data_IF_520928435005
#
_entry.id   IF_520928435005
#
_cell.length_a   1.000
_cell.length_b   1.000
_cell.length_c   1.000
_cell.angle_alpha   90.00
_cell.angle_beta   90.00
_cell.angle_gamma   90.00
#
_symmetry.space_group_name_H-M   'P 1'
#
loop_
_entity.id
_entity.type
_entity.pdbx_description
1 polymer ?
#
# COMPACT_ATOMS: atom_id res chain seq x y z
N UNK A 1 13.93 -15.17 16.87
CA UNK A 1 12.18 -15.14 17.09
C UNK A 1 10.99 -15.47 16.58
N UNK A 2 10.21 -16.16 17.15
CA UNK A 2 9.04 -16.69 16.28
C UNK A 2 7.62 -15.76 16.09
N UNK A 3 7.78 -15.66 14.67
CA UNK A 3 7.03 -14.27 14.26
C UNK A 3 5.45 -15.16 13.82
N UNK A 4 4.74 -14.91 14.42
CA UNK A 4 3.52 -15.17 13.42
C UNK A 4 2.62 -13.80 12.43
N UNK A 5 2.61 -14.11 11.43
CA UNK A 5 1.93 -12.68 10.87
C UNK A 5 0.51 -13.52 10.45
N UNK A 6 -0.78 -12.43 10.86
CA UNK A 6 -2.03 -12.92 10.39
C UNK A 6 -2.63 -11.84 8.78
N UNK A 7 -3.33 -12.22 7.86
CA UNK A 7 -3.14 -11.75 6.59
C UNK A 7 -4.55 -12.74 6.10
N UNK A 8 -5.46 -11.71 5.63
CA UNK A 8 -6.30 -12.49 4.84
C UNK A 8 -5.96 -13.74 3.49
N UNK A 9 -5.40 -13.33 3.22
CA UNK A 9 -4.53 -13.94 1.90
C UNK A 9 -3.26 -13.61 1.50
N UNK A 10 -3.04 -14.46 0.60
CA UNK A 10 -1.45 -13.69 -0.03
C UNK A 10 -1.41 -14.25 -1.50
N UNK A 11 -2.57 -14.76 -2.18
CA UNK A 11 -2.95 -15.37 -3.42
C UNK A 11 -3.21 -14.17 -4.86
N UNK A 12 -2.85 -12.63 -3.97
CA UNK A 12 -3.19 -11.41 -4.74
C UNK A 12 -1.95 -10.71 -4.88
N UNK A 13 -1.85 -9.93 -5.91
CA UNK A 13 -1.13 -8.78 -6.24
C UNK A 13 -1.29 -7.66 -5.43
N UNK A 14 -1.53 -7.59 -4.23
CA UNK A 14 -1.78 -6.58 -3.47
C UNK A 14 -0.27 -6.02 -3.08
N UNK A 15 -0.41 -4.65 -2.43
CA UNK A 15 0.67 -3.63 -1.97
C UNK A 15 0.86 -4.85 -0.73
N UNK A 16 0.26 -4.94 0.27
CA UNK A 16 0.28 -5.36 1.78
C UNK A 16 0.66 -6.94 1.52
N UNK A 17 0.04 -8.01 0.39
CA UNK A 17 0.82 -8.91 0.30
C UNK A 17 2.45 -8.86 -0.41
N UNK A 18 3.17 -7.91 -0.87
CA UNK A 18 4.01 -7.56 -1.37
C UNK A 18 4.74 -7.21 -0.10
N UNK A 19 4.26 -6.41 1.05
CA UNK A 19 5.30 -6.37 1.76
C UNK A 19 5.70 -6.70 3.12
N UNK A 20 4.29 -7.92 3.29
CA UNK A 20 4.25 -8.76 4.07
C UNK A 20 5.42 -10.36 3.02
N UNK A 21 5.41 -10.50 1.91
CA UNK A 21 6.23 -11.49 1.33
C UNK A 21 8.15 -10.75 1.46
N UNK A 22 8.24 -9.66 1.35
CA UNK A 22 9.81 -9.16 2.02
C UNK A 22 9.88 -9.06 2.77
N UNK A 23 8.90 -8.40 3.85
CA UNK A 23 9.35 -9.38 5.13
C UNK A 23 9.66 -9.99 5.81
N UNK A 24 8.78 -11.50 5.61
CA UNK A 24 8.87 -13.03 6.05
C UNK A 24 10.31 -13.13 5.13
N UNK A 25 10.28 -13.11 3.93
CA UNK A 25 11.93 -13.11 3.42
C UNK A 25 13.07 -12.89 4.30
N UNK A 26 13.07 -11.57 4.76
CA UNK A 26 14.09 -10.75 5.27
C UNK A 26 14.15 -11.40 6.92
N UNK A 27 13.19 -11.63 7.24
CA UNK A 27 13.15 -12.46 8.75
C UNK A 27 13.73 -13.19 8.86
N UNK A 28 13.44 -14.65 7.76
CA UNK A 28 13.97 -16.21 7.15
C UNK A 28 15.70 -15.71 7.36
N UNK A 29 15.88 -15.08 6.28
CA UNK A 29 17.27 -14.88 5.96
C UNK A 29 18.11 -14.48 7.54
N UNK A 30 17.46 -13.79 8.23
CA UNK A 30 18.24 -13.24 9.48
C UNK A 30 18.27 -14.54 10.32
N UNK A 31 17.60 -15.85 10.38
CA UNK A 31 17.62 -16.02 11.36
C UNK A 31 16.14 -16.35 12.07
N UNK A 32 15.26 -16.29 11.86
CA UNK A 32 14.16 -16.29 12.31
C UNK A 32 13.07 -17.24 11.84
N UNK A 33 12.14 -17.64 13.11
CA UNK A 33 10.92 -18.64 12.42
C UNK A 33 10.21 -17.50 12.06
N UNK A 34 9.19 -17.90 10.71
CA UNK A 34 8.00 -16.78 10.44
C UNK A 34 6.87 -18.34 10.19
N UNK A 35 5.75 -17.54 10.44
CA UNK A 35 4.43 -18.19 10.36
C UNK A 35 3.63 -17.60 9.63
N UNK A 36 3.20 -17.84 8.11
CA UNK A 36 2.19 -16.33 7.98
C UNK A 36 0.53 -17.51 7.90
N UNK A 37 -0.27 -16.84 8.82
CA UNK A 37 -1.46 -17.32 8.71
C UNK A 37 -2.55 -16.72 7.86
N UNK A 38 -3.08 -17.42 7.08
CA UNK A 38 -4.10 -17.11 6.34
C UNK A 38 -5.56 -17.48 6.41
N UNK A 39 -7.03 -16.47 5.73
CA UNK A 39 -8.07 -17.39 6.18
C UNK A 39 -9.03 -17.38 4.77
N UNK A 40 -8.47 -16.86 3.86
CA UNK A 40 -8.89 -17.19 2.66
C UNK A 40 -7.98 -17.26 0.96
N UNK A 41 -7.01 -18.57 1.69
CA UNK A 41 -6.56 -18.63 0.80
C UNK A 41 -6.84 -19.60 -0.29
N UNK A 42 -7.21 -20.27 -0.09
CA UNK A 42 -8.41 -21.13 -1.06
C UNK A 42 -7.32 -22.12 -2.17
N UNK A 43 -6.26 -22.58 -1.47
CA UNK A 43 -5.55 -23.15 -1.40
C UNK A 43 -4.75 -23.44 -2.77
N UNK A 44 -4.87 -21.82 -3.06
CA UNK A 44 -4.22 -21.02 -4.37
C UNK A 44 -2.60 -20.60 -3.97
N UNK A 45 -1.73 -21.10 -4.39
CA UNK A 45 -0.38 -20.19 -4.05
C UNK A 45 0.11 -18.42 -3.36
N UNK A 46 0.75 -18.29 -2.53
CA UNK A 46 0.76 -16.78 -2.80
C UNK A 46 1.72 -16.39 -3.56
N UNK A 47 0.93 -15.52 -4.46
CA UNK A 47 1.74 -14.68 -5.32
C UNK A 47 2.93 -13.67 -5.87
N UNK A 48 3.36 -13.57 -4.60
CA UNK A 48 5.03 -13.16 -4.10
C UNK A 48 5.66 -14.02 -3.72
N UNK A 49 6.70 -14.36 -4.19
CA UNK A 49 7.75 -15.41 -3.80
C UNK A 49 8.15 -15.52 -2.33
N UNK A 50 7.71 -16.30 -1.60
CA UNK A 50 8.12 -16.37 -0.36
C UNK A 50 9.56 -17.38 -0.29
N UNK A 51 10.27 -17.58 0.57
CA UNK A 51 11.42 -18.37 0.79
C UNK A 51 10.78 -19.40 1.44
N UNK A 52 11.42 -20.66 1.01
CA UNK A 52 10.79 -22.50 1.62
C UNK A 52 11.11 -22.65 3.44
N UNK A 53 11.45 -21.53 3.66
CA UNK A 53 11.68 -21.76 5.53
C UNK A 53 10.30 -20.47 5.64
N UNK A 54 9.58 -20.01 4.89
CA UNK A 54 8.17 -19.56 5.73
C UNK A 54 7.18 -20.33 6.18
N UNK A 55 6.32 -20.73 6.44
CA UNK A 55 5.58 -22.09 7.02
C UNK A 55 3.97 -20.97 6.36
N UNK A 56 3.47 -21.49 5.54
CA UNK A 56 2.12 -21.13 5.24
C UNK A 56 0.92 -21.74 5.87
N UNK A 57 0.43 -21.33 6.62
CA UNK A 57 -1.35 -21.92 7.17
C UNK A 57 -2.12 -21.38 6.79
N UNK A 58 -3.04 -21.79 6.32
CA UNK A 58 -4.65 -21.30 6.00
C UNK A 58 -5.72 -21.57 7.12
N UNK A 59 -5.82 -21.09 7.42
CA UNK A 59 -7.34 -21.16 8.75
C UNK A 59 -8.81 -21.72 7.93
N UNK A 60 -9.12 -21.58 6.82
CA UNK A 60 -9.74 -21.78 5.80
C UNK A 60 -11.18 -21.51 6.27
N UNK A 61 -11.53 -19.88 6.70
CA UNK A 61 -12.36 -19.22 7.14
C UNK A 61 -13.33 -18.83 5.74
N UNK A 62 -12.98 -18.72 5.17
CA UNK A 62 -13.27 -18.33 3.75
C UNK A 62 -14.35 -17.07 4.22
N UNK A 63 -14.07 -15.60 4.49
CA UNK A 63 -14.62 -14.90 4.76
C UNK A 63 -15.46 -14.11 3.18
N UNK A 64 -14.48 -14.48 2.56
CA UNK A 64 -14.40 -13.86 0.89
C UNK A 64 -15.83 -14.62 0.06
N UNK A 65 -16.31 -16.18 0.67
CA UNK A 65 -17.41 -16.40 0.10
C UNK A 65 -18.64 -15.98 0.74
N UNK A 66 -18.34 -14.89 1.61
CA UNK A 66 -19.95 -14.07 1.43
C UNK A 66 -19.83 -12.53 1.38
N UNK A 67 -19.11 -12.45 0.19
CA UNK A 67 -18.91 -11.59 -0.95
C UNK A 67 -19.78 -11.82 -1.74
N UNK A 68 -20.97 -10.85 -2.19
CA UNK A 68 -21.99 -11.15 -3.14
C UNK A 68 -23.51 -11.74 -2.28
N UNK A 69 -23.44 -12.09 -1.46
CA UNK A 69 -24.54 -12.53 -0.42
C UNK A 69 -25.29 -11.15 0.48
N UNK A 70 -26.82 -11.24 0.46
CA UNK A 70 -27.68 -10.48 1.14
C UNK A 70 -27.06 -10.37 2.71
N UNK A 71 -27.52 -9.17 2.78
CA UNK A 71 -26.70 -8.51 4.15
C UNK A 71 -27.73 -9.49 5.16
N UNK A 72 -28.37 -10.07 5.07
CA UNK A 72 -29.01 -11.44 6.13
C UNK A 72 -27.92 -12.27 6.70
N UNK A 73 -27.94 -13.16 5.06
CA UNK A 73 -27.03 -13.84 5.32
C UNK A 73 -25.14 -13.76 6.01
N UNK A 74 -25.26 -12.40 5.52
CA UNK A 74 -23.33 -11.95 5.75
C UNK A 74 -23.64 -11.68 7.39
N UNK A 75 -24.94 -10.98 7.83
CA UNK A 75 -25.27 -10.84 9.45
C UNK A 75 -24.98 -12.18 10.60
N UNK A 76 -26.08 -13.28 9.64
CA UNK A 76 -25.58 -14.78 10.68
C UNK A 76 -24.63 -15.63 10.38
N UNK A 77 -23.74 -15.58 8.93
CA UNK A 77 -22.51 -16.32 8.95
C UNK A 77 -21.35 -15.50 9.27
N UNK A 78 -20.99 -14.03 9.58
CA UNK A 78 -20.06 -13.76 9.96
C UNK A 78 -19.45 -13.60 12.17
N UNK A 79 -20.54 -13.89 12.64
CA UNK A 79 -20.37 -14.14 14.09
C UNK A 79 -19.65 -16.04 14.36
N UNK A 80 -20.44 -16.44 13.33
CA UNK A 80 -19.78 -17.61 13.24
C UNK A 80 -18.48 -17.98 13.06
N UNK A 81 -18.20 -17.58 11.49
CA UNK A 81 -16.81 -17.30 10.98
C UNK A 81 -15.93 -16.88 11.92
N UNK A 82 -16.69 -15.63 13.01
CA UNK A 82 -15.71 -15.23 13.59
C UNK A 82 -14.91 -15.85 15.15
N UNK A 83 -16.39 -16.64 15.37
CA UNK A 83 -15.83 -18.04 16.36
C UNK A 83 -15.41 -18.86 16.06
N UNK A 84 -15.56 -19.58 14.78
CA UNK A 84 -14.29 -20.45 14.16
C UNK A 84 -12.83 -19.99 14.13
N UNK A 85 -12.80 -18.76 13.11
CA UNK A 85 -11.47 -18.70 13.51
C UNK A 85 -11.19 -17.98 14.36
N UNK A 86 -11.14 -17.70 15.72
CA UNK A 86 -10.65 -17.59 16.93
C UNK A 86 -10.48 -18.69 17.58
N UNK A 87 -10.82 -19.83 17.49
CA UNK A 87 -10.86 -21.28 18.29
C UNK A 87 -9.31 -21.97 17.33
N UNK A 88 -9.72 -21.66 15.69
CA UNK A 88 -8.53 -22.19 15.00
C UNK A 88 -7.26 -21.39 15.55
N UNK A 89 -7.33 -20.08 14.94
CA UNK A 89 -5.90 -19.10 15.47
C UNK A 89 -5.97 -19.43 16.58
N UNK A 90 -6.21 -19.43 17.87
CA UNK A 90 -5.83 -20.06 19.42
C UNK A 90 -5.58 -21.56 19.66
N UNK A 91 -5.45 -22.01 18.66
CA UNK A 91 -4.84 -23.16 18.75
C UNK A 91 -3.64 -23.48 18.29
N UNK A 92 -3.90 -22.84 17.16
CA UNK A 92 -2.33 -22.43 16.54
C UNK A 92 -1.34 -21.74 16.86
N UNK A 93 -1.53 -20.92 17.61
CA UNK A 93 -0.90 -19.99 18.23
C UNK A 93 -0.36 -20.54 19.67
N UNK A 94 -1.26 -21.50 20.72
CA UNK A 94 -0.74 -22.43 21.57
C UNK A 94 0.07 -23.64 21.00
N UNK A 95 0.22 -23.84 19.94
CA UNK A 95 0.76 -25.17 18.69
C UNK A 95 2.25 -24.05 18.62
N UNK A 96 1.89 -23.40 17.90
CA UNK A 96 3.20 -22.79 17.44
C UNK A 96 4.27 -22.02 18.99
N UNK A 97 3.42 -21.58 19.50
CA UNK A 97 4.10 -20.33 20.81
C UNK A 97 4.89 -19.60 20.04
N UNK A 98 4.21 -18.40 19.11
CA UNK A 98 5.24 -17.30 18.70
C UNK A 98 5.96 -16.65 20.05
N UNK A 99 6.55 -15.45 19.65
CA UNK A 99 7.02 -14.50 20.98
C UNK A 99 6.30 -13.18 20.80
N UNK A 100 5.74 -13.08 18.87
CA UNK A 100 5.33 -12.20 18.49
C UNK A 100 4.33 -12.50 17.59
N UNK A 101 2.97 -11.99 17.79
CA UNK A 101 1.75 -11.84 16.48
C UNK A 101 1.63 -10.72 16.02
N UNK A 102 1.52 -10.65 14.97
CA UNK A 102 1.42 -9.07 13.61
C UNK A 102 0.55 -9.31 13.88
N UNK A 103 -0.83 -8.84 13.39
CA UNK A 103 -2.06 -8.19 13.14
C UNK A 103 -1.58 -7.40 11.84
N UNK A 104 -2.16 -7.89 10.15
CA UNK A 104 -2.45 -7.06 9.35
C UNK A 104 -3.58 -5.82 8.89
N UNK A 105 -4.39 -6.21 10.50
CA UNK A 105 -5.40 -5.42 10.54
C UNK A 105 -6.59 -5.71 9.50
N UNK A 106 -6.26 -7.34 9.68
CA UNK A 106 -7.76 -8.18 9.04
C UNK A 106 -8.84 -9.05 10.41
N UNK A 107 -9.68 -9.41 10.06
CA UNK A 107 -10.45 -9.93 10.72
C UNK A 107 -10.64 -10.66 11.98
N UNK A 108 -8.97 -11.07 12.10
CA UNK A 108 -8.53 -11.18 13.58
C UNK A 108 -8.42 -10.31 14.44
N UNK A 109 -7.94 -9.07 13.94
CA UNK A 109 -7.98 -7.64 14.64
C UNK A 109 -8.70 -7.64 15.86
N UNK A 110 -10.32 -7.62 15.88
CA UNK A 110 -10.95 -7.55 16.73
C UNK A 110 -11.02 -8.43 18.27
N UNK A 111 -10.03 -9.41 17.57
CA UNK A 111 -9.90 -10.78 19.12
C UNK A 111 -8.73 -10.92 19.20
N UNK A 112 -7.98 -10.96 18.36
CA UNK A 112 -6.93 -11.15 18.44
C UNK A 112 -5.83 -10.62 19.79
N UNK A 113 -5.77 -9.41 20.63
CA UNK A 113 -5.78 -8.87 21.67
C UNK A 113 -6.44 -9.38 22.98
N UNK A 114 -7.46 -10.45 23.02
CA UNK A 114 -8.55 -11.47 23.71
C UNK A 114 -7.28 -12.72 24.18
N UNK A 115 -6.58 -13.26 22.94
CA UNK A 115 -6.00 -14.18 23.27
C UNK A 115 -5.04 -14.07 23.88
N UNK A 116 -4.87 -14.98 24.83
CA UNK A 116 -3.66 -15.04 25.78
C UNK A 116 -2.12 -15.81 25.04
N UNK A 117 -2.91 -16.61 24.43
CA UNK A 117 -1.50 -17.38 23.91
C UNK A 117 -1.08 -16.81 22.03
N UNK A 118 0.18 -16.20 22.18
CA UNK A 118 0.56 -16.04 21.01
C UNK A 118 1.70 -15.12 21.25
N UNK A 119 2.10 -14.95 22.58
CA UNK A 119 3.02 -13.63 22.88
C UNK A 119 2.72 -12.41 22.58
N UNK A 120 3.42 -11.18 22.67
CA UNK A 120 3.10 -9.72 22.44
C UNK A 120 2.42 -9.85 20.99
N UNK A 121 1.06 -8.60 20.82
CA UNK A 121 0.35 -8.50 20.38
C UNK A 121 0.39 -7.16 19.18
N UNK A 122 0.80 -6.92 18.06
CA UNK A 122 1.49 -6.27 17.32
C UNK A 122 0.11 -5.82 16.32
N UNK A 123 -0.12 -4.70 15.81
CA UNK A 123 -1.04 -3.95 15.04
C UNK A 123 -0.42 -3.44 14.14
N UNK A 124 -0.11 -3.87 12.86
CA UNK A 124 0.17 -2.71 11.26
C UNK A 124 -1.04 -2.70 10.56
N UNK A 125 -1.10 -1.00 10.37
CA UNK A 125 -2.21 -0.51 9.23
C UNK A 125 -1.37 -0.57 8.21
N UNK A 126 -1.95 -0.77 7.13
CA UNK A 126 -1.76 -0.21 5.49
C UNK A 126 -2.53 0.92 5.03
N UNK A 127 -3.71 1.80 5.76
CA UNK A 127 -4.00 2.20 4.77
C UNK A 127 -4.74 3.00 5.81
N UNK A 128 -4.46 4.39 5.37
CA UNK A 128 -5.26 5.68 6.19
C UNK A 128 -6.22 5.14 7.19
N UNK A 129 -6.60 5.95 8.66
CA UNK A 129 -7.37 6.20 9.59
C UNK A 129 -8.57 6.59 8.70
N UNK A 130 -8.75 7.19 7.68
CA UNK A 130 -9.98 7.56 7.47
C UNK A 130 -10.36 6.74 6.55
N UNK A 131 -9.62 5.80 5.36
CA UNK A 131 -10.11 5.15 4.65
C UNK A 131 -11.33 4.55 4.61
N UNK A 132 -12.35 4.34 5.30
CA UNK A 132 -13.73 3.87 4.92
C UNK A 132 -14.78 4.96 5.26
N UNK A 133 -14.43 6.21 5.40
CA UNK A 133 -15.24 7.82 5.29
C UNK A 133 -14.59 8.10 4.19
N UNK A 134 -13.76 7.32 3.00
CA UNK A 134 -13.06 8.17 1.73
C UNK A 134 -13.95 7.40 0.75
N UNK A 135 -14.37 6.15 0.76
CA UNK A 135 -15.15 5.41 0.33
C UNK A 135 -16.41 6.08 -0.26
N UNK A 136 -16.90 7.51 -0.24
CA UNK A 136 -17.93 8.60 -0.40
C UNK A 136 -19.03 7.77 -0.53
N UNK A 137 -19.44 7.00 0.78
CA UNK A 137 -20.88 6.35 0.60
C UNK A 137 -21.68 7.42 1.50
N UNK A 138 -22.82 7.61 1.40
CA UNK A 138 -23.75 8.20 1.65
C UNK A 138 -25.09 7.55 2.66
N UNK A 139 -25.84 8.35 3.12
CA UNK A 139 -26.68 7.89 4.30
C UNK A 139 -26.51 7.15 5.22
N UNK A 140 -27.15 5.89 5.61
CA UNK A 140 -27.20 4.87 6.47
C UNK A 140 -25.66 4.34 6.65
N UNK A 141 -24.84 4.07 5.42
CA UNK A 141 -23.81 3.33 5.50
C UNK A 141 -22.74 4.47 5.64
N UNK A 142 -22.80 5.79 5.32
CA UNK A 142 -21.69 6.62 6.27
C UNK A 142 -21.80 6.72 7.44
N UNK A 143 -22.97 6.32 8.10
CA UNK A 143 -22.99 6.14 9.41
C UNK A 143 -22.18 4.74 10.16
N UNK A 144 -22.47 3.51 9.15
CA UNK A 144 -21.86 2.51 9.81
C UNK A 144 -20.57 2.49 9.77
N UNK A 145 -19.93 3.00 8.41
CA UNK A 145 -18.28 3.56 8.31
C UNK A 145 -18.00 4.50 9.60
N UNK A 146 -18.98 5.66 9.91
CA UNK A 146 -18.21 6.38 11.26
C UNK A 146 -18.45 5.54 12.82
N UNK A 147 -18.95 5.05 12.88
CA UNK A 147 -19.02 3.55 13.89
C UNK A 147 -18.06 2.35 13.95
N UNK A 148 -17.96 2.35 12.55
CA UNK A 148 -16.48 0.92 12.67
C UNK A 148 -14.93 1.80 12.86
N UNK A 149 -14.87 2.97 11.98
CA UNK A 149 -13.85 4.10 12.33
C UNK A 149 -13.78 4.46 13.65
N UNK A 150 -15.28 4.69 14.70
CA UNK A 150 -14.51 4.83 16.23
C UNK A 150 -14.61 3.23 17.05
N UNK A 151 -14.98 2.32 16.43
CA UNK A 151 -14.69 1.14 17.26
C UNK A 151 -13.01 0.67 16.76
N UNK A 152 -12.82 0.67 15.70
CA UNK A 152 -11.24 0.95 14.95
C UNK A 152 -10.06 1.67 16.39
N UNK A 153 -10.40 3.54 16.81
CA UNK A 153 -10.10 3.75 17.19
C UNK A 153 -9.44 3.44 19.02
N UNK A 154 -10.70 2.16 19.41
CA UNK A 154 -10.73 1.72 20.53
C UNK A 154 -10.40 0.42 20.22
N UNK A 155 -10.10 -0.04 19.38
CA UNK A 155 -9.42 -1.96 19.09
C UNK A 155 -7.62 -1.54 19.21
N UNK A 156 -7.44 -0.83 18.39
CA UNK A 156 -5.81 0.08 18.35
C UNK A 156 -5.27 0.27 19.44
N UNK A 157 -6.17 0.45 20.55
CA UNK A 157 -5.36 0.36 22.03
C UNK A 157 -5.34 -0.65 22.63
N UNK A 158 -5.91 -1.74 22.29
CA UNK A 158 -6.16 -2.77 23.07
C UNK A 158 -4.60 -3.85 22.66
N UNK A 159 -3.77 -3.60 21.65
CA UNK A 159 -2.36 -3.90 21.13
C UNK A 159 -1.59 -3.51 21.78
N UNK A 160 -0.28 -4.36 21.87
CA UNK A 160 0.51 -4.18 22.89
C UNK A 160 1.65 -3.06 21.95
N UNK A 161 2.18 -2.50 20.58
CA UNK A 161 1.85 -1.84 19.52
C UNK A 161 1.38 -1.58 18.76
N UNK A 162 1.21 -0.60 18.08
CA UNK A 162 0.22 -0.17 17.27
C UNK A 162 1.17 0.44 15.73
N UNK A 163 1.52 -0.09 14.54
CA UNK A 163 2.42 0.58 13.83
C UNK A 163 1.67 0.93 12.39
N UNK A 164 1.56 2.45 12.49
CA UNK A 164 1.15 3.26 11.00
C UNK A 164 2.40 3.41 10.36
N UNK A 165 2.41 3.50 9.15
CA UNK A 165 3.46 4.00 8.16
C UNK A 165 4.00 5.42 7.39
N UNK A 166 2.81 6.49 8.21
CA UNK A 166 3.29 7.88 7.95
C UNK A 166 3.41 8.56 9.25
N UNK A 167 3.91 9.97 9.33
CA UNK A 167 3.56 10.57 10.27
C UNK A 167 2.49 11.27 10.49
N UNK A 168 1.85 12.05 8.88
CA UNK A 168 0.40 12.27 8.63
C UNK A 168 -0.24 11.64 9.76
N UNK A 169 -0.77 9.99 9.00
CA UNK A 169 -1.68 9.16 9.87
C UNK A 169 -1.51 9.19 11.43
N UNK A 170 -0.08 8.94 11.79
CA UNK A 170 -0.11 9.02 13.13
C UNK A 170 -0.65 10.51 13.42
N UNK A 171 -0.39 11.49 13.16
CA UNK A 171 -1.40 12.85 13.31
C UNK A 171 -2.53 12.32 13.59
N UNK A 172 -2.98 11.97 12.73
CA UNK A 172 -4.90 11.74 12.78
C UNK A 172 -5.27 10.58 13.74
N UNK A 173 -4.55 9.46 14.47
CA UNK A 173 -4.88 8.90 15.06
C UNK A 173 -4.74 9.06 16.16
N UNK A 174 -3.74 10.58 16.87
CA UNK A 174 -3.77 11.34 18.23
C UNK A 174 -2.67 10.55 19.11
N UNK A 175 -2.45 11.33 20.27
CA UNK A 175 -1.36 10.68 21.13
C UNK A 175 -2.03 9.45 21.50
N UNK A 176 -1.44 8.19 21.22
CA UNK A 176 -1.39 6.98 21.45
C UNK A 176 -0.43 6.35 21.69
N UNK A 177 -0.12 5.89 23.24
CA UNK A 177 0.81 5.37 24.36
C UNK A 177 1.97 4.16 23.10
N UNK A 178 1.03 3.60 22.47
CA UNK A 178 1.78 2.27 22.16
C UNK A 178 1.88 2.48 20.70
N UNK A 179 1.43 3.28 19.97
CA UNK A 179 1.61 3.78 18.32
C UNK A 179 3.49 3.98 17.84
N UNK A 180 3.78 3.61 17.08
CA UNK A 180 4.97 3.75 16.61
C UNK A 180 4.95 3.92 15.37
N UNK A 181 5.24 4.78 14.45
CA UNK A 181 5.86 5.01 13.13
C UNK A 181 6.87 4.23 12.33
N UNK A 182 6.27 3.44 11.74
CA UNK A 182 7.28 2.46 10.85
C UNK A 182 7.02 2.08 9.48
N UNK A 183 7.48 2.69 8.44
CA UNK A 183 7.03 3.05 7.05
C UNK A 183 7.21 1.68 6.28
N UNK A 184 6.95 1.46 4.92
CA UNK A 184 7.52 0.42 4.39
C UNK A 184 8.89 0.77 3.65
N UNK A 185 9.49 -0.65 3.46
CA UNK A 185 10.66 -0.73 2.84
C UNK A 185 10.40 -0.80 1.74
N UNK A 186 11.21 -0.04 0.66
CA UNK A 186 11.06 0.21 -0.80
C UNK A 186 11.43 -1.80 -1.34
N UNK A 187 10.52 -1.92 -2.02
CA UNK A 187 10.38 -3.24 -2.82
C UNK A 187 12.33 -3.88 -4.01
N UNK A 188 12.56 -2.47 -4.25
CA UNK A 188 13.82 -2.61 -4.99
C UNK A 188 14.95 -2.19 -4.92
N UNK A 189 15.98 -2.70 -5.00
CA UNK A 189 17.71 -1.63 -4.99
C UNK A 189 18.12 -1.90 -6.00
N UNK A 190 17.66 -0.67 -7.15
CA UNK A 190 18.28 -0.96 -8.49
C UNK A 190 19.70 -0.61 -8.52
N UNK A 191 20.38 -1.63 -9.73
CA UNK A 191 21.88 -1.55 -10.15
C UNK A 191 21.85 0.18 -10.79
N UNK A 192 20.80 0.03 -11.79
CA UNK A 192 21.13 1.20 -12.48
C UNK A 192 19.86 2.05 -12.13
N UNK A 193 19.72 3.32 -12.48
CA UNK A 193 18.73 4.21 -12.24
C UNK A 193 17.95 4.66 -13.78
N UNK A 194 16.87 5.08 -13.87
CA UNK A 194 16.39 5.85 -14.91
C UNK A 194 17.72 6.78 -16.08
N UNK A 195 17.16 6.75 -17.30
CA UNK A 195 18.45 7.80 -17.86
C UNK A 195 17.17 8.99 -17.52
N UNK A 196 16.06 9.07 -17.62
CA UNK A 196 15.02 10.47 -17.71
C UNK A 196 14.88 11.14 -19.24
N UNK A 197 15.25 9.97 -20.11
CA UNK A 197 15.31 10.78 -21.40
C UNK A 197 14.44 9.90 -22.11
N UNK A 198 13.78 8.99 -22.07
CA UNK A 198 12.26 8.69 -22.67
C UNK A 198 11.39 9.67 -22.62
N UNK A 199 10.23 9.99 -23.45
CA UNK A 199 9.65 11.21 -23.04
C UNK A 199 8.08 9.92 -22.79
N UNK A 200 8.07 9.60 -21.89
CA UNK A 200 7.32 8.53 -20.31
C UNK A 200 7.11 9.26 -19.36
N UNK A 201 5.84 9.19 -19.45
CA UNK A 201 4.73 9.43 -17.96
C UNK A 201 4.60 8.43 -17.55
N UNK A 202 4.64 7.84 -16.46
CA UNK A 202 4.51 6.50 -16.18
C UNK A 202 3.10 6.85 -14.86
N UNK A 203 2.30 6.24 -14.65
CA UNK A 203 1.35 6.12 -13.93
C UNK A 203 0.51 4.60 -13.30
N UNK A 204 0.53 3.72 -12.18
CA UNK A 204 0.40 2.98 -11.89
C UNK A 204 -0.26 2.42 -10.62
N UNK A 205 -1.01 1.51 -10.54
CA UNK A 205 -2.13 1.03 -9.66
C UNK A 205 -3.71 0.20 -10.36
N UNK A 206 -4.26 0.13 -9.74
CA UNK A 206 -5.56 -0.40 -10.02
C UNK A 206 -6.55 0.50 -10.39
N UNK A 207 -7.43 0.17 -11.58
CA UNK A 207 -7.97 1.01 -12.12
C UNK A 207 -9.54 1.41 -11.40
N UNK A 208 -9.59 2.09 -10.11
CA UNK A 208 -10.40 2.08 -9.41
C UNK A 208 -11.12 3.87 -9.06
N UNK A 209 -11.98 4.39 -8.73
CA UNK A 209 -11.86 5.49 -7.69
C UNK A 209 -10.71 6.08 -7.40
N UNK A 210 -10.67 4.98 -6.34
CA UNK A 210 -9.33 5.37 -5.47
C UNK A 210 -7.99 6.26 -5.86
N UNK A 211 -7.56 5.62 -7.29
CA UNK A 211 -6.39 5.76 -8.00
C UNK A 211 -6.46 7.12 -9.11
N UNK A 212 -7.88 7.27 -8.67
CA UNK A 212 -8.41 8.94 -9.90
C UNK A 212 -7.35 9.21 -11.09
N UNK A 213 -7.50 7.92 -11.90
CA UNK A 213 -6.69 8.32 -13.22
C UNK A 213 -7.19 9.18 -14.12
N UNK A 214 -8.80 9.16 -13.92
CA UNK A 214 -9.66 9.98 -15.02
C UNK A 214 -9.16 11.29 -14.72
N UNK A 215 -8.90 11.78 -13.45
CA UNK A 215 -7.96 13.08 -13.60
C UNK A 215 -6.46 13.77 -13.93
N UNK A 216 -5.94 12.19 -14.58
CA UNK A 216 -4.25 12.12 -14.71
C UNK A 216 -4.87 12.14 -16.07
N UNK A 217 -6.33 11.84 -17.00
CA UNK A 217 -6.04 11.89 -18.27
C UNK A 217 -6.54 13.09 -18.59
N UNK A 218 -7.25 13.65 -17.59
CA UNK A 218 -7.90 15.33 -17.83
C UNK A 218 -6.70 16.52 -17.78
N UNK A 219 -6.16 16.45 -16.47
CA UNK A 219 -4.77 16.79 -16.76
C UNK A 219 -3.65 17.09 -17.86
N UNK A 220 -3.51 15.55 -18.41
CA UNK A 220 -2.92 15.20 -19.53
C UNK A 220 -3.56 15.65 -21.20
N UNK A 221 -4.91 15.93 -20.91
CA UNK A 221 -5.73 16.87 -22.11
C UNK A 221 -5.12 18.12 -22.21
N UNK A 222 -4.91 19.00 -21.06
CA UNK A 222 -4.50 20.16 -20.72
C UNK A 222 -2.85 20.74 -21.62
N UNK A 223 -2.31 19.40 -22.18
CA UNK A 223 -1.17 19.28 -22.44
C UNK A 223 -0.76 18.84 -24.01
N UNK A 224 -2.33 18.45 -24.01
CA UNK A 224 -2.30 17.98 -26.09
C UNK A 224 -2.12 18.86 -26.99
N UNK A 225 -1.31 18.39 -27.98
CA UNK A 225 -0.33 18.92 -28.78
C UNK A 225 1.01 20.08 -28.16
N UNK A 226 1.01 20.58 -27.71
CA UNK A 226 2.16 20.78 -26.26
C UNK A 226 3.35 20.00 -27.12
N UNK A 227 3.06 18.90 -26.34
CA UNK A 227 4.18 17.51 -26.48
C UNK A 227 3.78 16.40 -27.15
N UNK A 228 3.91 16.47 -28.15
CA UNK A 228 3.78 15.38 -29.50
C UNK A 228 4.20 14.29 -29.33
N UNK A 229 5.66 14.12 -28.75
CA UNK A 229 6.28 12.96 -28.32
C UNK A 229 6.28 12.39 -27.59
N UNK A 230 5.77 13.14 -25.87
CA UNK A 230 5.58 12.69 -24.91
C UNK A 230 4.43 11.27 -24.73
N UNK A 231 4.13 10.28 -23.91
CA UNK A 231 3.19 9.15 -24.03
C UNK A 231 2.95 8.90 -21.85
N UNK A 232 1.43 8.64 -22.02
CA UNK A 232 1.16 7.87 -21.17
C UNK A 232 1.14 6.88 -20.99
N UNK A 233 1.83 6.44 -19.94
CA UNK A 233 1.31 5.10 -19.77
C UNK A 233 0.88 4.72 -18.43
N UNK A 234 -0.31 4.35 -18.30
CA UNK A 234 -1.64 3.81 -17.52
C UNK A 234 -1.16 2.46 -17.10
N UNK A 235 -0.69 2.18 -15.90
CA UNK A 235 -0.75 0.82 -16.10
C UNK A 235 -1.25 -0.30 -15.04
N UNK A 236 -2.19 -0.81 -15.11
CA UNK A 236 -2.77 -1.65 -14.15
C UNK A 236 -4.21 -2.40 -14.51
N UNK A 237 -5.00 -3.06 -14.31
CA UNK A 237 -6.54 -3.25 -14.14
C UNK A 237 -7.68 -3.02 -13.18
N UNK A 238 -8.53 -2.71 -13.56
CA UNK A 238 -9.93 -2.79 -12.02
C UNK A 238 -11.04 -2.33 -13.27
N UNK A 239 -12.41 -2.17 -12.58
CA UNK A 239 -13.82 -1.89 -12.28
C UNK A 239 -13.85 -0.62 -13.43
N UNK A 240 -12.88 0.74 -13.49
CA UNK A 240 -12.58 1.16 -14.27
C UNK A 240 -12.35 1.50 -15.39
N UNK A 241 -11.45 0.58 -16.03
CA UNK A 241 -11.18 0.33 -16.89
C UNK A 241 -11.78 0.88 -18.54
N UNK A 242 -13.05 0.25 -18.88
CA UNK A 242 -13.96 0.78 -20.02
C UNK A 242 -14.10 2.12 -19.73
N UNK A 243 -14.25 2.63 -18.19
CA UNK A 243 -14.76 3.86 -18.25
C UNK A 243 -13.51 4.99 -18.78
N UNK A 244 -12.06 4.54 -17.63
CA UNK A 244 -10.82 5.30 -18.77
C UNK A 244 -10.61 5.24 -19.77
N UNK A 245 -10.74 4.11 -20.79
CA UNK A 245 -10.98 3.68 -22.34
C UNK A 245 -11.61 4.85 -23.27
N UNK A 246 -13.17 5.10 -22.14
CA UNK A 246 -13.81 5.52 -23.30
C UNK A 246 -13.58 7.09 -23.22
N UNK A 247 -13.07 7.39 -22.05
CA UNK A 247 -12.29 9.06 -21.66
C UNK A 247 -10.94 9.51 -22.27
N UNK A 248 -10.63 8.40 -22.94
CA UNK A 248 -9.26 8.60 -23.68
C UNK A 248 -9.78 9.04 -25.31
N UNK A 249 -10.68 8.29 -26.02
CA UNK A 249 -11.61 8.15 -26.61
C UNK A 249 -12.23 9.62 -27.01
N UNK A 250 -12.71 9.71 -25.80
CA UNK A 250 -14.14 11.39 -26.14
C UNK A 250 -13.00 12.82 -25.76
N UNK A 251 -11.59 12.27 -25.63
CA UNK A 251 -10.63 13.62 -25.18
C UNK A 251 -9.68 13.68 -25.88
N UNK A 252 -9.71 12.81 -26.81
CA UNK A 252 -8.75 12.42 -28.83
C UNK A 252 -7.59 12.05 -28.09
N UNK A 253 -7.26 11.25 -27.40
CA UNK A 253 -5.80 11.34 -26.67
C UNK A 253 -5.16 9.71 -27.09
N UNK A 254 -5.57 8.92 -27.93
CA UNK A 254 -5.30 7.71 -28.38
C UNK A 254 -3.77 7.30 -28.19
N UNK A 255 -3.74 8.80 -29.40
CA UNK A 255 -2.12 8.51 -30.06
C UNK A 255 -0.89 9.14 -28.84
N UNK A 256 -1.58 9.33 -27.88
CA UNK A 256 -0.87 9.87 -26.54
C UNK A 256 -0.92 9.07 -24.92
N UNK A 257 -1.93 8.60 -24.58
CA UNK A 257 -2.48 7.79 -23.66
C UNK A 257 -2.35 6.35 -23.73
N UNK A 258 -1.93 5.61 -22.95
CA UNK A 258 -1.79 4.39 -23.33
C UNK A 258 -2.31 3.65 -21.87
N UNK A 259 -3.43 2.78 -21.71
CA UNK A 259 -3.91 1.70 -20.92
C UNK A 259 -3.17 0.50 -20.90
N UNK A 260 -2.18 0.30 -20.18
CA UNK A 260 -1.50 -1.06 -20.14
C UNK A 260 -2.31 -2.24 -18.97
N UNK A 261 -2.07 -3.50 -19.39
CA UNK A 261 -2.45 -4.57 -18.25
C UNK A 261 -0.99 -4.53 -17.33
N UNK A 262 -1.39 -5.00 -16.34
CA UNK A 262 -0.06 -5.01 -15.21
C UNK A 262 0.67 -5.77 -15.78
N UNK A 263 1.69 -5.59 -15.21
CA UNK A 263 3.26 -6.23 -15.66
C UNK A 263 3.98 -7.21 -14.89
N UNK A 264 4.58 -7.86 -14.86
CA UNK A 264 5.36 -9.00 -13.53
C UNK A 264 6.75 -7.95 -13.27
N UNK A 265 7.35 -7.53 -14.39
CA UNK A 265 8.40 -6.84 -14.37
C UNK A 265 8.13 -5.46 -14.12
N UNK A 266 8.28 -4.92 -13.29
CA UNK A 266 7.84 -3.02 -12.64
C UNK A 266 9.58 -2.34 -13.41
N UNK A 267 10.52 -3.39 -13.13
CA UNK A 267 12.00 -2.73 -12.97
C UNK A 267 12.01 -1.93 -14.34
N UNK A 268 11.76 -2.57 -15.64
CA UNK A 268 11.55 -2.31 -16.73
C UNK A 268 11.06 -1.44 -17.00
N UNK A 269 10.04 -1.45 -16.31
CA UNK A 269 8.65 0.75 -16.48
C UNK A 269 9.77 1.72 -15.93
N UNK A 270 10.26 1.37 -14.68
CA UNK A 270 10.80 2.35 -14.21
C UNK A 270 11.82 2.75 -14.68
N UNK A 271 12.93 2.11 -15.70
CA UNK A 271 13.65 2.32 -16.46
C UNK A 271 13.56 3.48 -17.10
N UNK A 272 12.49 2.75 -17.83
CA UNK A 272 11.83 3.42 -19.45
C UNK A 272 11.15 5.17 -19.15
N UNK A 273 10.79 5.09 -17.61
CA UNK A 273 9.93 6.04 -17.29
C UNK A 273 11.29 7.64 -17.04
N UNK A 274 10.35 9.04 -17.46
CA UNK A 274 10.85 9.89 -16.68
C UNK A 274 10.58 10.52 -16.07
N UNK A 275 8.68 10.81 -15.71
CA UNK A 275 7.75 10.99 -14.54
C UNK A 275 7.34 10.36 -14.14
N UNK A 276 7.11 10.17 -12.69
CA UNK A 276 5.83 9.44 -12.16
C UNK A 276 4.74 10.34 -12.16
N UNK A 277 3.57 10.00 -12.24
CA UNK A 277 2.23 10.52 -11.80
C UNK A 277 1.44 9.91 -11.33
N UNK A 278 0.82 10.56 -10.36
CA UNK A 278 0.12 10.04 -8.98
C UNK A 278 -1.08 11.54 -8.76
N UNK A 279 -2.39 10.90 -9.30
CA UNK A 279 -3.49 10.94 -8.89
C UNK A 279 -4.78 10.69 -7.48
N UNK A 280 -4.21 9.90 -7.30
CA UNK A 280 -5.05 9.26 -6.14
C UNK A 280 -5.91 9.91 -5.03
N UNK A 281 -7.13 10.08 -4.67
CA UNK A 281 -7.49 10.41 -3.78
C UNK A 281 -7.54 10.19 -2.42
N UNK A 282 -6.98 8.89 -1.76
CA UNK A 282 -6.44 8.64 -0.58
C UNK A 282 -4.96 7.32 -0.66
N UNK A 283 -4.50 7.26 0.01
CA UNK A 283 -3.40 5.92 -0.09
C UNK A 283 -3.18 6.00 1.70
N UNK A 284 -2.06 4.55 1.98
CA UNK A 284 -1.81 4.44 3.21
C UNK A 284 0.09 4.83 2.77
N UNK A 285 0.84 4.19 2.33
CA UNK A 285 2.12 4.34 1.73
C UNK A 285 2.06 4.19 0.21
N UNK A 286 2.21 4.85 -0.42
CA UNK A 286 2.47 4.77 -1.69
C UNK A 286 3.27 4.07 -2.32
N UNK A 287 3.52 2.35 -2.73
CA UNK A 287 4.73 1.49 -2.87
C UNK A 287 5.40 2.22 -4.09
N UNK A 288 4.68 2.97 -5.28
CA UNK A 288 4.81 3.25 -6.13
C UNK A 288 6.19 4.38 -6.41
N UNK A 289 5.78 5.15 -5.39
CA UNK A 289 6.50 6.52 -5.23
C UNK A 289 7.63 6.00 -4.57
N UNK A 290 8.08 5.44 -3.53
CA UNK A 290 9.10 5.07 -2.49
C UNK A 290 10.18 4.23 -4.31
N UNK A 291 9.32 3.41 -5.16
CA UNK A 291 10.19 2.87 -6.01
C UNK A 291 10.31 3.64 -6.64
N UNK A 292 9.66 4.60 -7.25
CA UNK A 292 10.06 5.76 -8.48
C UNK A 292 11.52 6.44 -7.88
N UNK A 293 11.32 6.82 -6.83
CA UNK A 293 12.80 7.40 -6.23
C UNK A 293 13.40 6.83 -6.05
N UNK A 294 13.97 5.31 -6.00
CA UNK A 294 14.65 4.38 -5.78
C UNK A 294 15.40 4.53 -7.39
N UNK A 295 14.32 4.28 -8.40
CA UNK A 295 15.22 4.95 -9.68
C UNK A 295 15.09 6.05 -10.04
N UNK A 296 15.58 6.67 -9.20
CA UNK A 296 15.64 8.25 -9.66
C UNK A 296 14.40 9.12 -10.84
N UNK A 297 13.68 8.90 -10.49
CA UNK A 297 12.15 9.15 -11.44
C UNK A 297 11.80 10.36 -10.57
N UNK A 298 11.91 11.55 -11.23
CA UNK A 298 10.79 12.92 -10.12
C UNK A 298 8.86 12.44 -10.13
N UNK A 299 9.03 12.91 -9.72
CA UNK A 299 7.01 12.39 -8.79
C UNK A 299 6.80 13.75 -9.04
N UNK A 300 5.29 13.83 -9.97
CA UNK A 300 4.21 14.19 -9.86
C UNK A 300 3.10 13.91 -8.83
N UNK A 301 2.57 14.50 -7.89
CA UNK A 301 1.65 13.91 -7.20
C UNK A 301 0.63 15.03 -6.74
N UNK A 302 -0.41 14.55 -6.75
CA UNK A 302 -1.25 14.96 -5.46
C UNK A 302 -1.00 14.60 -4.22
N UNK A 303 -0.90 15.83 -3.26
CA UNK A 303 -0.90 15.80 -1.82
C UNK A 303 -2.30 14.99 -0.94
N UNK A 304 -2.90 13.92 -1.97
CA UNK A 304 -3.87 12.68 -0.92
C UNK A 304 -4.02 12.86 0.88
N UNK A 305 -4.28 12.39 1.54
CA UNK A 305 -4.76 12.08 2.64
C UNK A 305 -3.59 10.79 2.71
N UNK A 306 -2.42 10.85 3.28
CA UNK A 306 -1.50 9.97 3.74
C UNK A 306 -0.78 9.53 2.96
N UNK A 307 0.94 9.42 3.03
CA UNK A 307 1.58 9.00 1.99
C UNK A 307 2.69 10.01 1.02
N UNK A 308 2.04 10.73 0.34
CA UNK A 308 2.87 11.68 -0.72
C UNK A 308 3.39 12.59 0.37
N UNK A 309 3.13 13.36 1.07
CA UNK A 309 3.69 14.38 1.52
C UNK A 309 4.69 13.69 2.31
N UNK A 310 4.50 11.84 3.16
CA UNK A 310 5.74 11.55 3.99
C UNK A 310 6.93 10.81 2.93
N UNK A 311 6.56 11.08 1.48
CA UNK A 311 7.93 10.76 0.46
C UNK A 311 8.50 11.73 -0.18
N UNK A 312 7.55 12.53 -0.91
CA UNK A 312 8.06 13.62 -1.63
C UNK A 312 8.56 14.90 -1.03
N UNK A 313 9.49 15.84 -0.62
CA UNK A 313 9.75 17.07 -0.79
C UNK A 313 9.67 17.75 -1.60
N UNK A 314 8.76 18.53 -1.54
CA UNK A 314 8.27 19.62 -2.47
C UNK A 314 8.99 20.38 -2.96
N UNK A 315 9.30 20.35 -4.83
CA UNK A 315 10.02 21.21 -5.46
C UNK A 315 11.59 20.49 -5.35
N UNK A 316 12.27 19.83 -4.57
CA UNK A 316 13.19 19.00 -4.23
C UNK A 316 13.54 17.73 -5.29
N UNK A 317 12.60 16.51 -5.21
CA UNK A 317 12.69 15.43 -5.28
C UNK A 317 11.26 14.74 -6.12
N UNK A 318 10.66 15.97 -6.59
CA UNK A 318 9.20 15.19 -6.90
C UNK A 318 8.55 17.09 -6.96
N UNK A 319 7.08 17.44 -7.04
CA UNK A 319 6.15 18.21 -6.82
C UNK A 319 4.55 17.58 -6.21
N UNK A 320 4.46 17.95 -5.36
CA UNK A 320 3.28 18.06 -4.53
C UNK A 320 2.16 19.04 -4.74
N UNK A 321 1.38 18.29 -5.73
CA UNK A 321 0.33 19.45 -6.12
C UNK A 321 -1.37 19.24 -5.33
N UNK A 322 -1.44 20.57 -4.68
CA UNK A 322 -2.75 20.21 -4.22
C UNK A 322 -4.17 19.45 -4.39
N UNK A 323 -4.79 18.71 -4.05
CA UNK A 323 -5.65 17.30 -3.96
C UNK A 323 -6.65 18.04 -5.16
N UNK A 324 -7.04 17.61 -6.20
CA UNK A 324 -7.59 17.94 -6.90
C UNK A 324 -7.83 19.17 -7.91
N UNK A 325 -6.32 19.49 -8.00
CA UNK A 325 -6.00 20.90 -8.90
C UNK A 325 -5.34 20.01 -9.75
N UNK A 326 -6.37 19.99 -11.08
CA UNK A 326 -5.71 19.19 -12.44
C UNK A 326 -4.86 20.69 -12.85
N UNK A 327 -5.50 21.69 -13.14
CA UNK A 327 -4.49 22.56 -13.97
C UNK A 327 -3.32 22.98 -13.66
N UNK A 328 -2.87 22.34 -11.96
CA UNK A 328 -1.05 22.62 -11.58
C UNK A 328 -0.95 21.28 -11.66
N UNK A 329 -1.86 20.01 -11.64
CA UNK A 329 -1.16 18.92 -12.25
C UNK A 329 -0.43 18.92 -13.19
N UNK A 330 -0.96 19.69 -14.53
CA UNK A 330 -0.64 19.96 -16.04
C UNK A 330 0.37 20.83 -15.84
N UNK A 331 0.86 21.91 -14.99
CA UNK A 331 1.88 22.70 -15.37
C UNK A 331 2.96 21.79 -14.33
N UNK A 332 2.88 21.11 -13.74
CA UNK A 332 3.87 20.40 -13.23
C UNK A 332 4.33 19.51 -13.86
N UNK A 333 3.92 18.55 -14.81
CA UNK A 333 3.80 17.83 -15.46
C UNK A 333 4.81 18.28 -16.90
N UNK A 334 4.46 19.15 -17.61
CA UNK A 334 4.61 20.58 -18.46
C UNK A 334 6.36 20.67 -17.57
N UNK A 335 6.39 21.17 -17.04
CA UNK A 335 7.65 21.72 -16.21
C UNK A 335 8.80 20.85 -16.41
N UNK A 336 8.68 19.24 -15.84
CA UNK A 336 9.53 18.36 -16.28
C UNK A 336 9.42 17.48 -17.55
N UNK A 337 8.64 17.80 -17.92
CA UNK A 337 8.48 17.33 -20.00
C UNK A 337 9.48 18.52 -20.40
N UNK A 338 9.49 19.48 -20.19
CA UNK A 338 10.27 20.64 -21.10
C UNK A 338 11.46 20.32 -20.61
N UNK A 339 11.87 20.33 -19.13
CA UNK A 339 13.21 20.45 -18.93
C UNK A 339 14.12 19.35 -18.20
N UNK A 340 14.70 18.60 -18.88
CA UNK A 340 15.49 17.71 -18.73
C UNK A 340 16.38 17.72 -17.49
N UNK A 341 17.51 19.24 -17.29
CA UNK A 341 18.12 19.35 -16.01
C UNK A 341 17.54 19.28 -15.13
N UNK A 342 15.97 20.17 -14.78
CA UNK A 342 15.26 20.06 -14.13
C UNK A 342 15.25 18.00 -13.39
N UNK A 343 14.66 17.77 -14.46
CA UNK A 343 14.42 16.35 -13.81
C UNK A 343 15.08 15.45 -13.91
N UNK A 344 16.74 16.03 -14.18
CA UNK A 344 18.25 14.92 -14.23
C UNK A 344 18.48 15.76 -12.40
N UNK A 345 17.75 16.48 -11.84
CA UNK A 345 18.39 17.45 -10.73
C UNK A 345 17.91 16.80 -9.79
N UNK A 346 16.03 16.55 -10.03
CA UNK A 346 15.38 15.88 -9.19
C UNK A 346 15.20 14.89 -8.94
N UNK A 347 15.48 14.12 -9.85
CA UNK A 347 15.84 12.11 -10.00
C UNK A 347 17.08 12.02 -9.15
N UNK A 348 18.33 12.50 -9.13
CA UNK A 348 19.21 12.78 -8.07
C UNK A 348 18.77 12.82 -6.42
N UNK A 349 18.09 13.90 -6.53
CA UNK A 349 17.68 14.06 -5.62
C UNK A 349 16.81 13.17 -4.70
N UNK A 350 15.74 12.32 -5.50
CA UNK A 350 14.57 11.57 -5.49
C UNK A 350 15.65 9.82 -4.67
N UNK A 351 16.69 10.00 -5.47
CA UNK A 351 18.17 8.25 -5.54
C UNK A 351 17.93 8.94 -3.65
N UNK A 352 18.58 10.26 -3.77
CA UNK A 352 18.92 9.71 -1.88
C UNK A 352 17.55 10.63 -0.73
N UNK A 353 17.08 10.49 -1.27
CA UNK A 353 15.42 10.86 -0.42
C UNK A 353 15.09 9.21 -0.24
N UNK A 354 14.96 7.83 -1.34
CA UNK A 354 15.04 7.00 -1.08
C UNK A 354 15.15 6.07 -0.26
N UNK A 355 16.67 6.26 0.13
CA UNK A 355 17.37 5.81 1.08
C UNK A 355 16.94 5.64 2.86
N UNK A 356 16.05 6.36 2.72
CA UNK A 356 15.28 6.49 4.30
C UNK A 356 14.30 4.82 4.01
N UNK A 357 13.77 4.88 2.88
CA UNK A 357 12.91 3.38 2.51
C UNK A 357 13.78 2.08 2.25
N UNK A 358 15.15 1.99 2.37
CA UNK A 358 15.80 0.79 2.56
C UNK A 358 15.42 -0.45 3.63
N UNK A 359 15.45 -1.27 2.65
CA UNK A 359 14.90 -2.62 3.33
C UNK A 359 15.90 -2.80 4.85
N UNK A 360 17.31 -2.80 4.83
CA UNK A 360 17.62 -2.81 6.22
C UNK A 360 17.62 -1.91 7.14
N UNK A 361 17.53 -0.71 6.71
CA UNK A 361 17.28 0.26 7.84
C UNK A 361 15.81 0.39 8.02
N UNK A 362 14.68 0.19 6.97
CA UNK A 362 13.14 -0.14 7.98
C UNK A 362 13.23 -1.44 8.43
N UNK A 363 13.87 -2.50 8.22
CA UNK A 363 14.00 -3.62 9.04
C UNK A 363 14.91 -3.34 10.45
N UNK A 364 15.80 -2.59 10.65
CA UNK A 364 16.20 -2.23 12.07
C UNK A 364 14.89 -1.74 12.77
N UNK A 365 14.33 -0.62 12.09
CA UNK A 365 12.74 -0.49 13.18
C UNK A 365 12.21 -1.69 13.94
N UNK A 366 11.99 -2.21 12.96
CA UNK A 366 11.29 -3.54 13.36
C UNK A 366 11.76 -4.31 14.26
N UNK A 367 12.90 -4.48 14.06
CA UNK A 367 13.95 -4.99 15.41
C UNK A 367 14.51 -4.38 16.59
N UNK A 368 13.98 -3.29 16.55
CA UNK A 368 14.05 -2.37 17.87
C UNK A 368 12.97 -2.59 18.32
N UNK A 369 11.59 -2.15 17.50
CA UNK A 369 10.20 -2.56 18.35
C UNK A 369 10.12 -3.77 18.84
N UNK A 370 10.71 -4.60 18.33
CA UNK A 370 10.50 -6.11 18.69
C UNK A 370 11.46 -6.26 20.15
N UNK A 371 12.35 -6.13 19.97
CA UNK A 371 13.47 -5.94 20.95
C UNK A 371 13.02 -5.15 22.17
N UNK A 372 12.00 -4.21 22.21
CA UNK A 372 11.40 -3.28 22.92
C UNK A 372 10.39 -4.12 23.56
N UNK A 373 10.13 -4.93 22.86
CA UNK A 373 8.27 -5.62 23.58
C UNK A 373 9.41 -7.09 24.67
N UNK A 374 10.40 -7.40 24.12
CA UNK A 374 11.13 -8.98 24.69
C UNK A 374 11.38 -8.72 26.39
N UNK A 375 12.36 -7.38 25.96
CA UNK A 375 13.23 -6.78 26.78
C UNK A 375 12.32 -6.65 28.17
N UNK A 376 11.17 -6.03 28.16
CA UNK A 376 9.93 -5.84 29.44
C UNK A 376 9.50 -7.10 29.96
N UNK A 377 10.05 -8.28 29.73
CA UNK A 377 10.50 -9.52 30.91
C UNK A 377 11.43 -9.40 31.30
#
# INVERSE_FOLDING_TARGET
>A
MRLVYCIAGTRHSGGMERVLANKANYWVRHGHDVTIVTTDQHGELPFFHLDTRVKCIDLEINYEDNNGKSIWNKLAYYPFKQYVHRKRLRALLKRVQPDITISMFCNEAAFLPKIKEGGWKVLEIHFSKYKRLQYGRKGLWRWVDIVRSRYDEILVKKYDRFVVLTEEDKSYWGALPNMVVIPNARTFTPTNTSLLQNKIVLAVGRLTYQKGFERLIEAWSLLNGKYPNWKLFIVGDGEKKEELEQLVVDSSLQDSVFLKAPVKDMEQLYREASVIAMTSRYEGLPMILLEAQAYGIPIVSFKCQCGPADIITDGKDGFLVPEGNIPMMAEKLSMLMSDYQLRAKMGKAAVLSSKRFDEERVMHQWENLFSSLLNKI
#
